data_IF_767905784990
#
_entry.id   IF_767905784990
#
_cell.length_a   1.000
_cell.length_b   1.000
_cell.length_c   1.000
_cell.angle_alpha   90.00
_cell.angle_beta   90.00
_cell.angle_gamma   90.00
#
_symmetry.space_group_name_H-M   'P 1'
#
loop_
_entity.id
_entity.type
_entity.pdbx_description
1 polymer ?
#
# COMPACT_ATOMS: atom_id res chain seq x y z
N UNK A 1 6.63 10.91 17.60
CA UNK A 1 5.52 11.28 16.87
C UNK A 1 5.09 12.81 17.52
N UNK A 2 5.66 13.85 17.55
CA UNK A 2 4.94 14.99 18.38
C UNK A 2 3.81 15.13 18.21
N UNK A 3 2.79 15.50 18.51
CA UNK A 3 0.89 15.72 18.54
C UNK A 3 1.34 17.19 18.54
N UNK A 4 0.73 17.15 16.81
CA UNK A 4 0.57 18.37 16.42
C UNK A 4 -1.07 19.02 17.08
N UNK A 5 -1.14 20.15 17.35
CA UNK A 5 -2.45 20.67 17.66
C UNK A 5 -3.57 20.63 16.27
N UNK A 6 -5.21 20.94 16.23
CA UNK A 6 -5.89 20.59 15.48
C UNK A 6 -5.71 22.01 14.83
N UNK A 7 -5.16 23.41 15.40
CA UNK A 7 -4.15 24.56 14.49
C UNK A 7 -3.55 24.37 13.69
N UNK A 8 -2.63 23.63 14.10
CA UNK A 8 -0.72 23.46 13.69
C UNK A 8 -1.20 22.61 12.33
N UNK A 9 -1.80 21.39 12.47
CA UNK A 9 -2.04 20.78 11.29
C UNK A 9 -2.89 21.15 10.02
N UNK A 10 -3.89 22.16 10.79
CA UNK A 10 -4.44 22.75 9.46
C UNK A 10 -3.82 24.50 8.83
N UNK A 11 -3.13 24.76 9.55
CA UNK A 11 -1.58 25.89 9.11
C UNK A 11 -0.22 25.10 8.13
N UNK A 12 -0.37 23.89 8.48
CA UNK A 12 0.98 23.11 7.38
C UNK A 12 -0.12 22.52 6.81
N UNK A 13 -1.01 22.19 6.94
CA UNK A 13 -1.73 21.21 5.64
C UNK A 13 -2.20 22.24 4.45
N UNK A 14 -2.82 23.37 4.72
CA UNK A 14 -3.22 24.83 3.78
C UNK A 14 -1.85 25.16 3.51
N UNK A 15 -1.03 25.28 3.99
CA UNK A 15 0.54 25.80 3.50
C UNK A 15 1.34 25.07 2.11
N UNK A 16 1.28 23.64 2.80
CA UNK A 16 1.50 22.63 1.83
C UNK A 16 0.51 21.87 0.37
N UNK A 17 -0.76 22.46 0.29
CA UNK A 17 -1.11 22.76 -1.15
C UNK A 17 -0.97 23.94 -1.95
N UNK A 18 -0.33 24.78 -1.52
CA UNK A 18 -0.28 26.63 -2.26
C UNK A 18 0.80 25.97 -3.08
N UNK A 19 0.70 26.93 -3.86
CA UNK A 19 2.67 26.62 -4.82
C UNK A 19 3.27 27.85 -3.86
N UNK A 20 4.65 27.05 -4.06
CA UNK A 20 5.51 27.61 -2.95
C UNK A 20 5.69 27.38 -1.65
N UNK A 21 4.60 26.64 -1.07
CA UNK A 21 4.36 26.33 -0.05
C UNK A 21 3.94 27.20 1.27
N UNK A 22 3.29 28.12 0.30
CA UNK A 22 3.04 29.93 1.52
C UNK A 22 2.19 29.56 2.78
N UNK A 23 2.18 29.13 3.75
CA UNK A 23 1.39 29.30 4.80
C UNK A 23 -0.12 30.60 4.95
N UNK A 24 0.32 31.12 4.04
CA UNK A 24 -0.40 32.36 4.64
C UNK A 24 -1.63 32.44 3.38
N UNK A 25 -3.20 32.46 3.41
CA UNK A 25 -3.40 33.20 4.68
C UNK A 25 -3.59 31.92 5.26
N UNK A 26 -4.01 32.95 6.46
CA UNK A 26 -4.15 31.94 7.88
C UNK A 26 -5.46 31.60 8.06
N UNK A 27 -6.38 30.22 8.41
CA UNK A 27 -7.85 29.86 8.64
C UNK A 27 -8.55 31.27 9.75
N UNK A 28 -9.76 31.07 8.59
CA UNK A 28 -10.38 32.13 9.54
C UNK A 28 -11.04 31.74 10.80
N UNK A 29 -10.65 32.62 11.67
CA UNK A 29 -10.84 32.64 13.17
C UNK A 29 -9.30 32.74 14.07
N UNK A 30 -8.42 32.81 13.59
CA UNK A 30 -7.17 32.85 14.12
C UNK A 30 -6.46 33.90 13.37
N UNK A 31 -7.00 35.13 14.31
CA UNK A 31 -6.44 36.45 14.36
C UNK A 31 -5.73 37.15 15.18
N UNK A 32 -4.32 37.54 14.87
CA UNK A 32 -4.63 39.10 16.41
C UNK A 32 -2.91 37.79 16.92
N UNK A 33 -3.05 37.86 18.40
CA UNK A 33 -2.06 37.45 19.92
C UNK A 33 -2.09 36.00 19.08
N UNK A 34 -3.03 35.10 19.08
CA UNK A 34 -3.09 33.52 19.02
C UNK A 34 -2.62 33.41 17.93
N UNK A 35 -2.58 33.96 16.57
CA UNK A 35 -2.26 33.44 15.82
C UNK A 35 -0.54 33.86 15.97
N UNK A 36 0.14 35.04 16.43
CA UNK A 36 1.23 35.64 16.55
C UNK A 36 1.79 34.25 17.55
N UNK A 37 1.26 33.50 18.55
CA UNK A 37 2.42 33.03 19.52
C UNK A 37 2.11 31.47 18.69
N UNK A 38 1.11 31.08 18.03
CA UNK A 38 0.92 29.68 16.61
C UNK A 38 2.28 29.73 16.14
N UNK A 39 2.63 30.89 15.35
CA UNK A 39 3.73 31.23 14.04
C UNK A 39 4.79 31.57 15.17
N UNK A 40 4.80 31.57 16.07
CA UNK A 40 6.30 31.50 16.99
C UNK A 40 6.78 30.21 17.58
N UNK A 41 5.54 29.66 17.93
CA UNK A 41 5.80 28.30 18.66
C UNK A 41 6.47 27.16 17.27
N UNK A 42 5.77 27.57 15.92
CA UNK A 42 5.66 26.55 14.81
C UNK A 42 7.51 27.08 13.93
N UNK A 43 7.54 28.24 14.39
CA UNK A 43 9.14 28.35 13.82
C UNK A 43 10.28 28.05 14.60
N UNK A 44 9.84 28.29 15.83
CA UNK A 44 10.61 27.58 16.84
C UNK A 44 10.95 25.98 16.58
N UNK A 45 9.99 25.55 16.36
CA UNK A 45 9.96 23.98 16.06
C UNK A 45 10.50 24.07 14.31
N UNK A 46 10.93 24.59 13.92
CA UNK A 46 11.26 24.42 12.44
C UNK A 46 10.49 24.30 11.40
N UNK A 47 9.53 24.14 11.86
CA UNK A 47 8.03 23.96 10.77
C UNK A 47 7.55 25.25 9.83
N UNK A 48 7.97 26.43 10.21
CA UNK A 48 7.80 27.55 9.56
C UNK A 48 8.79 27.97 8.84
N UNK A 49 8.99 29.09 7.80
CA UNK A 49 10.47 29.55 7.73
C UNK A 49 9.89 31.17 7.52
N UNK A 50 10.10 32.77 8.00
CA UNK A 50 9.91 33.54 7.38
C UNK A 50 10.99 34.14 5.61
N UNK A 51 10.14 34.31 4.69
CA UNK A 51 10.87 34.55 3.53
C UNK A 51 10.56 35.67 2.96
N UNK A 52 11.64 36.41 2.38
CA UNK A 52 11.34 37.43 1.59
C UNK A 52 10.02 37.27 0.39
N UNK A 53 8.79 38.33 0.95
CA UNK A 53 7.69 38.05 -0.23
C UNK A 53 7.81 38.19 -1.55
N UNK A 54 7.51 37.96 -2.71
CA UNK A 54 7.62 38.38 -3.45
C UNK A 54 6.44 39.25 -4.02
N UNK A 55 7.13 40.81 -3.93
CA UNK A 55 5.62 42.10 -4.08
C UNK A 55 5.14 42.33 -5.35
N UNK A 56 5.81 41.69 -6.32
CA UNK A 56 5.47 41.29 -7.96
C UNK A 56 4.30 40.14 -7.89
N UNK A 57 4.25 39.41 -7.41
CA UNK A 57 3.38 38.51 -7.45
C UNK A 57 2.31 38.48 -6.26
N UNK A 58 1.98 39.20 -5.76
CA UNK A 58 0.99 40.08 -5.04
C UNK A 58 0.88 38.45 -3.65
N UNK A 59 2.17 38.01 -3.23
CA UNK A 59 1.93 37.45 -1.94
C UNK A 59 1.68 38.19 -0.65
N UNK A 60 1.10 37.52 0.05
CA UNK A 60 0.26 37.56 1.45
C UNK A 60 1.73 37.75 2.06
N UNK A 61 1.80 39.56 2.99
CA UNK A 61 2.64 39.49 4.00
C UNK A 61 2.10 38.98 4.97
N UNK A 62 3.33 39.02 6.01
CA UNK A 62 2.91 38.45 7.57
C UNK A 62 3.46 39.19 8.19
N UNK A 63 4.73 40.30 7.90
CA UNK A 63 5.21 41.47 8.07
C UNK A 63 5.78 42.47 7.17
N UNK A 64 5.31 43.22 7.22
CA UNK A 64 6.33 44.60 6.53
C UNK A 64 7.32 44.70 7.73
N UNK A 65 8.53 44.80 6.76
CA UNK A 65 9.96 45.83 6.96
C UNK A 65 9.54 47.01 6.35
N UNK A 66 10.47 47.71 7.32
CA UNK A 66 9.61 49.57 6.57
C UNK A 66 10.40 50.08 5.37
N UNK A 67 10.91 49.33 4.72
CA UNK A 67 11.66 49.37 3.49
C UNK A 67 11.22 49.04 1.87
N UNK A 68 9.83 48.72 2.09
CA UNK A 68 8.65 48.21 0.97
C UNK A 68 9.07 46.82 0.76
N UNK A 69 9.58 45.96 1.85
CA UNK A 69 9.76 44.32 1.91
C UNK A 69 8.80 43.88 2.79
N UNK A 70 7.93 43.16 2.67
CA UNK A 70 7.22 42.10 3.73
C UNK A 70 7.97 40.53 3.46
N UNK A 71 7.93 40.25 4.51
CA UNK A 71 8.21 38.80 5.08
C UNK A 71 6.89 37.85 4.82
N UNK A 72 6.62 36.72 4.15
CA UNK A 72 5.74 35.58 4.24
C UNK A 72 6.24 34.52 4.79
N UNK A 73 4.99 33.77 4.96
CA UNK A 73 5.96 32.46 5.35
C UNK A 73 5.87 31.20 4.97
N UNK A 74 6.82 30.69 4.65
CA UNK A 74 6.74 29.37 4.27
C UNK A 74 7.05 27.96 4.60
N UNK A 75 6.03 26.73 4.65
CA UNK A 75 5.91 25.84 5.38
C UNK A 75 7.49 24.83 4.72
N UNK A 76 8.21 24.50 5.78
CA UNK A 76 9.45 23.35 5.71
C UNK A 76 9.79 22.47 5.64
N UNK A 77 10.51 21.51 5.04
CA UNK A 77 10.53 20.26 5.02
C UNK A 77 10.19 19.07 6.08
N UNK A 78 10.58 19.64 7.25
CA UNK A 78 10.05 19.62 8.76
C UNK A 78 9.03 19.62 9.05
N UNK A 79 8.32 20.49 8.16
CA UNK A 79 6.36 20.95 8.52
C UNK A 79 6.00 20.12 7.36
N UNK A 80 6.34 19.92 7.03
CA UNK A 80 6.20 18.64 6.11
C UNK A 80 5.97 17.26 6.45
N UNK A 81 7.22 16.77 6.62
CA UNK A 81 7.18 15.26 7.52
C UNK A 81 6.26 15.34 8.39
N UNK A 82 6.00 16.81 9.77
CA UNK A 82 5.35 16.56 10.85
C UNK A 82 3.59 16.15 10.28
N UNK A 83 3.59 16.59 9.45
CA UNK A 83 1.68 16.16 8.44
C UNK A 83 1.79 15.04 7.77
N UNK A 84 2.71 14.24 7.76
CA UNK A 84 3.08 12.60 7.03
C UNK A 84 3.55 13.23 5.14
N UNK A 85 3.54 14.33 5.15
CA UNK A 85 4.26 14.75 3.55
C UNK A 85 5.65 14.29 3.19
N UNK A 86 6.15 13.53 2.92
CA UNK A 86 7.58 13.28 2.56
C UNK A 86 7.55 14.15 1.78
N UNK A 87 8.85 15.12 1.69
CA UNK A 87 9.08 16.36 0.79
C UNK A 87 9.78 15.53 -0.71
N UNK A 88 9.30 15.68 -1.53
CA UNK A 88 9.88 15.28 -2.95
C UNK A 88 11.32 15.89 -2.97
N UNK A 89 12.15 14.98 -2.14
CA UNK A 89 13.59 15.23 -2.43
C UNK A 89 14.13 14.89 -3.90
N UNK A 90 13.96 15.93 -4.59
CA UNK A 90 14.75 15.34 -6.04
C UNK A 90 16.39 15.20 -5.50
N UNK A 91 16.66 13.68 -4.77
CA UNK A 91 17.27 13.25 -4.69
C UNK A 91 17.81 13.18 -5.98
N UNK A 92 19.33 14.20 -6.76
CA UNK A 92 19.99 13.78 -7.60
C UNK A 92 21.00 12.39 -6.90
N UNK A 93 20.43 11.02 -6.63
CA UNK A 93 21.06 10.34 -6.52
C UNK A 93 22.45 9.64 -7.77
N UNK A 94 23.27 10.53 -7.40
CA UNK A 94 24.64 9.89 -8.15
C UNK A 94 24.67 8.60 -7.99
N UNK A 95 24.48 7.81 -8.94
CA UNK A 95 25.03 6.64 -8.86
C UNK A 95 26.98 6.62 -8.68
N UNK A 96 27.52 6.19 -7.38
CA UNK A 96 28.42 5.72 -7.22
C UNK A 96 29.10 4.76 -8.96
N UNK A 97 29.88 5.12 -9.46
CA UNK A 97 30.41 4.85 -10.43
C UNK A 97 31.85 5.69 -10.56
N UNK A 98 33.21 4.26 -10.12
CA UNK A 98 34.19 5.05 -10.28
C UNK A 98 34.81 5.05 -11.27
N UNK A 99 34.73 6.32 -11.82
CA UNK A 99 35.49 6.52 -13.21
C UNK A 99 36.24 7.62 -13.38
N UNK A 100 37.48 7.80 -12.94
CA UNK A 100 38.15 9.33 -13.36
C UNK A 100 37.51 10.47 -13.49
N UNK A 101 37.89 11.37 -12.21
CA UNK A 101 37.33 12.90 -12.10
C UNK A 101 37.92 13.10 -13.53
N UNK A 102 37.07 13.67 -14.49
CA UNK A 102 36.63 14.49 -15.80
C UNK A 102 35.89 16.02 -15.35
N UNK A 103 36.27 16.96 -14.57
CA UNK A 103 35.83 18.06 -14.13
C UNK A 103 34.21 18.31 -14.81
N UNK A 104 33.26 18.79 -14.24
CA UNK A 104 32.11 18.45 -14.18
C UNK A 104 31.85 20.02 -15.24
N UNK A 105 31.57 19.93 -16.63
CA UNK A 105 31.19 20.01 -17.65
C UNK A 105 30.99 21.62 -17.48
N UNK A 106 31.15 22.75 -17.55
CA UNK A 106 30.97 24.00 -17.68
C UNK A 106 29.89 23.68 -18.36
N UNK A 107 28.65 24.21 -17.39
CA UNK A 107 27.15 24.70 -18.53
C UNK A 107 27.20 25.54 -19.05
N UNK A 108 27.61 25.70 -20.49
CA UNK A 108 27.75 26.82 -21.35
C UNK A 108 26.26 27.19 -21.20
N UNK A 109 26.08 28.61 -20.95
CA UNK A 109 24.60 29.48 -20.98
C UNK A 109 24.10 29.64 -22.24
N UNK A 110 22.49 28.14 -21.95
CA UNK A 110 22.26 28.31 -23.12
C UNK A 110 21.54 29.67 -23.82
N UNK A 111 22.21 30.59 -24.75
CA UNK A 111 21.44 31.68 -25.24
C UNK A 111 20.00 32.09 -25.62
N UNK A 112 19.74 32.93 -24.95
CA UNK A 112 18.27 33.54 -24.89
C UNK A 112 18.09 33.95 -26.28
N UNK A 113 16.74 32.70 -26.74
CA UNK A 113 16.39 32.66 -28.49
C UNK A 113 16.23 34.62 -28.65
N UNK A 114 16.84 35.18 -29.89
CA UNK A 114 16.79 36.67 -30.00
C UNK A 114 17.54 37.60 -30.22
N UNK A 115 18.16 37.27 -29.50
CA UNK A 115 20.38 37.76 -29.19
C UNK A 115 21.07 37.72 -30.84
N UNK A 116 21.76 39.33 -31.28
CA UNK A 116 22.56 38.81 -32.40
C UNK A 116 23.50 37.59 -32.12
N UNK A 117 23.96 37.35 -30.98
CA UNK A 117 25.09 36.28 -30.62
C UNK A 117 24.29 35.12 -30.87
N UNK A 118 23.01 34.85 -30.59
CA UNK A 118 22.07 33.39 -31.47
C UNK A 118 22.03 32.91 -32.40
N UNK A 119 22.45 34.42 -33.23
CA UNK A 119 22.06 34.30 -34.61
C UNK A 119 23.78 34.32 -35.41
N UNK A 120 24.84 34.39 -34.61
CA UNK A 120 25.64 34.17 -35.02
C UNK A 120 26.46 32.61 -35.03
N UNK A 121 25.97 32.33 -33.98
CA UNK A 121 26.30 30.68 -33.63
C UNK A 121 25.36 30.09 -34.22
N UNK A 122 24.19 30.01 -35.51
CA UNK A 122 23.65 29.22 -36.21
C UNK A 122 24.13 30.00 -38.19
N UNK A 123 25.54 30.01 -37.82
CA UNK A 123 25.95 30.25 -39.49
C UNK A 123 27.16 29.46 -39.19
N UNK A 124 27.24 28.59 -40.63
CA UNK A 124 27.38 27.70 -40.96
C UNK A 124 28.43 28.38 -41.90
N UNK A 125 30.42 27.93 -41.98
CA UNK A 125 31.09 28.73 -42.76
C UNK A 125 31.13 27.55 -43.49
N UNK A 126 31.11 27.72 -45.20
CA UNK A 126 31.49 27.05 -46.14
C UNK A 126 33.03 26.90 -46.61
N UNK A 127 33.35 26.15 -47.15
CA UNK A 127 34.71 25.86 -47.77
C UNK A 127 35.31 27.14 -48.27
N UNK A 128 34.27 28.15 -49.24
CA UNK A 128 34.68 29.36 -49.64
C UNK A 128 34.87 30.39 -48.70
N UNK A 129 34.61 30.30 -47.70
CA UNK A 129 34.77 31.43 -46.68
C UNK A 129 33.73 32.19 -46.05
N UNK A 130 32.50 32.18 -46.69
CA UNK A 130 30.92 32.77 -47.07
C UNK A 130 30.52 32.00 -45.57
N UNK A 131 29.68 32.54 -44.92
CA UNK A 131 28.75 32.83 -43.68
C UNK A 131 27.93 32.32 -44.49
N UNK A 132 27.15 31.26 -43.99
CA UNK A 132 25.70 30.30 -44.75
C UNK A 132 24.66 30.22 -43.37
N UNK A 133 23.69 30.69 -43.30
CA UNK A 133 22.48 30.36 -42.18
C UNK A 133 22.02 28.99 -42.42
N UNK A 134 22.47 28.21 -41.20
CA UNK A 134 21.70 27.13 -41.22
C UNK A 134 20.13 26.60 -41.65
N UNK A 135 19.63 27.82 -41.30
CA UNK A 135 18.25 27.63 -41.64
C UNK A 135 18.09 27.50 -43.52
N UNK A 136 19.06 27.79 -44.35
CA UNK A 136 19.45 27.62 -45.50
C UNK A 136 19.93 26.12 -46.11
N UNK A 137 20.38 25.59 -45.09
CA UNK A 137 20.74 23.73 -45.38
C UNK A 137 20.29 22.86 -44.79
N UNK A 138 19.25 23.22 -43.40
CA UNK A 138 18.71 22.44 -42.97
C UNK A 138 17.53 22.63 -42.36
N UNK A 139 16.07 22.00 -42.28
CA UNK A 139 14.96 22.33 -41.93
C UNK A 139 14.86 21.62 -40.31
N UNK A 140 15.31 22.44 -39.41
CA UNK A 140 14.99 22.53 -37.87
C UNK A 140 13.36 22.30 -37.81
N UNK A 141 13.03 20.70 -37.07
CA UNK A 141 11.46 20.42 -37.19
C UNK A 141 11.79 20.02 -35.13
N UNK A 142 11.15 20.51 -34.22
CA UNK A 142 11.08 20.22 -33.09
C UNK A 142 10.38 19.17 -32.84
N UNK A 143 11.08 17.86 -32.51
CA UNK A 143 9.93 16.94 -32.28
C UNK A 143 9.84 16.55 -30.53
N UNK A 144 8.75 16.54 -30.34
CA UNK A 144 8.75 15.92 -28.91
C UNK A 144 8.96 14.49 -29.03
N UNK A 145 10.10 14.19 -28.15
CA UNK A 145 10.23 12.67 -27.91
C UNK A 145 9.66 12.30 -26.52
N UNK A 146 9.68 11.04 -26.53
CA UNK A 146 8.95 10.70 -24.74
C UNK A 146 10.48 10.85 -23.89
N UNK A 147 9.64 11.57 -23.16
CA UNK A 147 10.78 12.09 -21.79
C UNK A 147 11.41 11.15 -20.97
N UNK A 148 10.82 10.21 -20.89
CA UNK A 148 10.99 8.88 -20.04
C UNK A 148 10.82 7.50 -20.99
N UNK A 149 11.38 6.40 -21.36
CA UNK A 149 10.51 5.09 -21.70
C UNK A 149 10.57 4.22 -20.65
N UNK A 150 9.33 3.78 -19.52
CA UNK A 150 9.52 2.82 -18.96
C UNK A 150 9.36 1.68 -19.85
N UNK A 151 10.02 0.38 -19.00
CA UNK A 151 9.93 -1.14 -19.50
C UNK A 151 9.87 -1.47 -18.21
N UNK A 152 8.83 -2.59 -18.55
CA UNK A 152 8.64 -3.84 -17.63
C UNK A 152 9.07 -5.48 -18.45
N UNK A 153 9.68 -5.96 -17.56
CA UNK A 153 10.23 -7.33 -17.84
C UNK A 153 11.16 -7.32 -19.69
N UNK A 154 11.79 -5.97 -19.86
CA UNK A 154 12.79 -5.47 -21.30
C UNK A 154 11.04 -5.01 -22.25
N UNK A 155 9.93 -5.20 -21.90
CA UNK A 155 9.13 -4.80 -22.92
C UNK A 155 8.78 -3.13 -22.56
N UNK A 156 8.55 -2.12 -23.69
CA UNK A 156 8.07 -1.07 -23.43
C UNK A 156 6.66 -1.18 -22.67
N UNK A 157 6.62 -0.52 -21.61
CA UNK A 157 5.05 -0.18 -20.99
C UNK A 157 4.52 0.91 -20.21
N UNK A 158 3.00 1.03 -20.53
CA UNK A 158 2.96 2.13 -20.19
C UNK A 158 1.94 1.98 -18.35
N UNK A 159 2.47 2.42 -17.66
CA UNK A 159 1.76 2.18 -16.51
C UNK A 159 0.67 2.81 -16.11
N UNK A 160 -0.70 2.48 -15.99
CA UNK A 160 -1.96 2.95 -15.74
C UNK A 160 -2.18 2.41 -14.27
N UNK A 161 -1.88 3.98 -13.07
CA UNK A 161 -2.42 3.59 -12.13
C UNK A 161 -4.04 4.42 -11.74
N UNK A 162 -4.98 3.64 -10.90
CA UNK A 162 -6.64 3.79 -10.69
C UNK A 162 -6.85 3.71 -8.80
N UNK A 163 -7.24 4.63 -8.45
CA UNK A 163 -7.97 4.28 -6.63
C UNK A 163 -9.16 3.91 -7.00
N UNK A 164 -9.27 2.64 -6.60
CA UNK A 164 -10.39 1.73 -5.99
C UNK A 164 -11.21 2.73 -4.74
N UNK A 165 -12.57 3.14 -4.39
CA UNK A 165 -13.50 4.07 -4.00
C UNK A 165 -14.48 3.71 -3.30
N UNK A 166 -14.96 2.87 -2.52
CA UNK A 166 -16.10 2.58 -1.78
C UNK A 166 -16.92 0.74 -2.49
N UNK A 167 -15.86 0.16 -3.19
CA UNK A 167 -16.37 -0.89 -4.07
C UNK A 167 -15.17 -1.74 -3.29
N UNK A 168 -15.55 -3.60 -3.21
CA UNK A 168 -14.70 -3.82 -2.94
C UNK A 168 -13.78 -4.61 -4.12
N UNK A 169 -12.48 -4.93 -3.31
CA UNK A 169 -11.31 -5.05 -4.46
C UNK A 169 -11.47 -5.93 -5.53
N UNK A 170 -11.74 -7.05 -5.16
CA UNK A 170 -12.34 -8.04 -6.00
C UNK A 170 -13.48 -8.29 -6.88
N UNK A 171 -14.20 -7.06 -6.39
CA UNK A 171 -15.30 -6.74 -7.65
C UNK A 171 -14.76 -6.16 -8.53
N UNK A 172 -14.26 -4.67 -7.97
CA UNK A 172 -13.44 -3.85 -8.89
C UNK A 172 -12.59 -4.44 -9.91
N UNK A 173 -11.99 -5.23 -9.74
CA UNK A 173 -10.40 -5.95 -10.46
C UNK A 173 -11.65 -7.22 -11.63
N UNK A 174 -13.08 -7.50 -11.38
CA UNK A 174 -13.71 -8.35 -12.14
C UNK A 174 -14.27 -7.27 -13.37
N UNK A 175 -14.69 -6.05 -12.78
CA UNK A 175 -15.01 -4.89 -13.25
C UNK A 175 -14.08 -4.79 -14.29
N UNK A 176 -13.08 -4.55 -14.35
CA UNK A 176 -11.75 -4.36 -15.02
C UNK A 176 -11.39 -5.06 -15.65
N UNK A 177 -11.51 -6.69 -15.25
CA UNK A 177 -11.00 -7.57 -16.53
C UNK A 177 -12.25 -7.94 -17.46
N UNK A 178 -13.54 -7.72 -17.00
CA UNK A 178 -14.71 -7.61 -17.81
C UNK A 178 -14.25 -6.48 -18.98
N UNK A 179 -14.26 -5.39 -19.01
CA UNK A 179 -13.96 -4.35 -19.70
C UNK A 179 -12.92 -4.29 -20.60
N UNK A 180 -11.73 -5.10 -20.41
CA UNK A 180 -10.25 -5.00 -21.02
C UNK A 180 -10.19 -6.25 -21.78
N UNK A 181 -11.66 -7.39 -21.91
CA UNK A 181 -11.97 -8.03 -22.11
C UNK A 181 -12.99 -8.01 -23.61
N UNK A 182 -13.73 -6.72 -23.68
CA UNK A 182 -14.10 -6.46 -24.74
C UNK A 182 -13.37 -6.37 -26.00
N UNK A 183 -13.68 -7.06 -26.88
CA UNK A 183 -12.78 -7.16 -28.52
C UNK A 183 -12.62 -5.57 -28.79
N UNK A 184 -11.10 -5.36 -29.30
CA UNK A 184 -11.28 -4.06 -29.91
C UNK A 184 -10.61 -3.00 -28.75
N UNK A 185 -10.77 -3.16 -27.58
CA UNK A 185 -9.83 -2.27 -26.99
C UNK A 185 -8.35 -2.21 -27.06
N UNK A 186 -7.76 -3.24 -27.09
CA UNK A 186 -6.79 -3.33 -27.22
C UNK A 186 -5.91 -3.76 -28.59
N UNK A 187 -5.02 -2.91 -29.29
CA UNK A 187 -4.58 -3.21 -30.45
C UNK A 187 -3.53 -4.48 -30.29
N UNK A 188 -3.33 -4.99 -31.65
CA UNK A 188 -2.78 -6.20 -31.77
C UNK A 188 -1.62 -6.12 -31.22
N UNK A 189 -1.16 -7.39 -30.78
CA UNK A 189 0.44 -6.68 -29.62
C UNK A 189 0.33 -6.28 -28.42
N UNK A 190 -0.61 -5.69 -27.90
CA UNK A 190 -0.18 -4.76 -26.44
C UNK A 190 -0.98 -6.21 -25.83
N UNK A 191 -0.45 -6.54 -24.85
CA UNK A 191 -0.55 -7.06 -23.78
C UNK A 191 -0.69 -6.27 -22.57
N UNK A 192 -2.17 -6.49 -21.60
CA UNK A 192 -1.96 -6.04 -20.42
C UNK A 192 -1.79 -6.71 -19.01
N UNK A 193 -1.25 -6.53 -17.81
CA UNK A 193 -0.84 -7.41 -16.94
C UNK A 193 -1.32 -6.36 -15.51
N UNK A 194 -2.11 -6.85 -14.53
CA UNK A 194 -2.46 -6.10 -13.57
C UNK A 194 -1.37 -6.44 -12.21
N UNK A 195 -0.85 -5.31 -12.16
CA UNK A 195 0.42 -4.98 -11.23
C UNK A 195 -0.51 -4.36 -9.93
N UNK A 196 0.87 -4.43 -9.12
CA UNK A 196 0.54 -3.91 -7.74
C UNK A 196 -0.04 -4.39 -6.97
N UNK A 197 -1.52 -3.86 -6.14
CA UNK A 197 -1.84 -4.40 -5.11
C UNK A 197 -2.43 -6.28 -4.94
N UNK A 198 -2.99 -6.39 -6.68
CA UNK A 198 -3.71 -7.25 -6.88
C UNK A 198 -2.54 -8.43 -7.13
N UNK A 199 -1.43 -8.17 -7.84
CA UNK A 199 -0.53 -9.63 -7.70
C UNK A 199 0.71 -9.52 -6.85
N UNK A 200 0.35 -8.82 -5.79
CA UNK A 200 0.91 -9.16 -4.42
C UNK A 200 0.01 -9.87 -3.56
N UNK A 201 -1.49 -9.61 -3.98
CA UNK A 201 -2.17 -10.35 -3.08
C UNK A 201 -2.18 -11.96 -3.71
N UNK A 202 -2.44 -12.04 -5.67
CA UNK A 202 -2.40 -13.28 -5.77
C UNK A 202 -1.07 -14.08 -5.29
N UNK A 203 0.15 -13.30 -5.08
CA UNK A 203 1.47 -14.24 -4.54
C UNK A 203 1.38 -14.49 -3.09
N UNK A 204 0.52 -13.85 -2.30
CA UNK A 204 0.44 -14.09 -0.79
C UNK A 204 -0.28 -15.18 -0.87
N UNK A 205 -1.73 -15.05 -1.65
CA UNK A 205 -2.33 -16.21 -1.83
C UNK A 205 -2.09 -17.54 -2.29
N UNK A 206 -1.08 -17.43 -3.19
CA UNK A 206 -0.84 -18.83 -3.89
C UNK A 206 0.00 -19.08 -2.40
N UNK A 207 0.60 -18.57 -2.19
CA UNK A 207 1.57 -18.92 -0.79
C UNK A 207 0.89 -19.57 0.18
N UNK A 208 -0.06 -18.79 1.06
CA UNK A 208 -0.78 -19.21 2.11
C UNK A 208 -1.88 -20.56 1.79
N UNK A 209 -2.20 -20.57 0.48
CA UNK A 209 -2.78 -21.76 0.16
C UNK A 209 -1.52 -23.22 -0.15
N UNK A 210 -0.21 -22.96 -0.41
CA UNK A 210 0.32 -24.19 0.09
C UNK A 210 0.93 -24.05 1.05
N UNK A 211 1.16 -23.31 1.75
CA UNK A 211 1.25 -23.49 3.49
C UNK A 211 0.03 -24.60 4.41
N UNK A 212 -1.06 -24.01 3.60
CA UNK A 212 -2.61 -24.88 4.32
C UNK A 212 -1.98 -26.00 3.92
N UNK A 213 -2.47 -26.48 2.51
CA UNK A 213 -2.14 -28.02 2.10
C UNK A 213 -0.71 -28.51 2.60
N UNK A 214 0.31 -28.12 2.52
CA UNK A 214 1.15 -28.90 3.90
C UNK A 214 1.07 -29.09 5.26
N UNK A 215 0.08 -27.96 6.08
CA UNK A 215 -0.04 -28.45 6.97
C UNK A 215 -0.92 -29.13 7.35
N UNK A 216 -2.04 -28.93 6.45
CA UNK A 216 -2.96 -30.38 6.43
C UNK A 216 -2.67 -31.46 5.95
N UNK A 217 -1.58 -31.97 5.21
CA UNK A 217 -1.10 -33.22 5.08
C UNK A 217 -0.30 -33.34 6.30
N UNK A 218 0.93 -32.41 7.01
CA UNK A 218 1.52 -32.45 8.34
C UNK A 218 0.69 -32.91 9.31
N UNK A 219 -0.33 -32.66 9.48
CA UNK A 219 -1.39 -32.65 10.63
C UNK A 219 -2.16 -34.60 10.05
N UNK A 220 -2.50 -34.48 9.35
CA UNK A 220 -2.90 -36.01 8.70
C UNK A 220 -2.29 -36.58 8.83
N UNK A 221 -0.99 -36.79 8.52
CA UNK A 221 0.11 -37.62 8.63
C UNK A 221 0.55 -37.65 10.59
N UNK A 222 0.44 -36.63 11.23
CA UNK A 222 0.64 -36.48 12.55
C UNK A 222 -0.49 -37.30 13.18
N UNK A 223 -2.03 -37.38 12.90
CA UNK A 223 -3.19 -37.86 12.83
C UNK A 223 -3.12 -39.77 12.87
N UNK A 224 -2.62 -39.55 11.77
CA UNK A 224 -2.32 -40.86 11.18
C UNK A 224 -1.39 -42.16 12.29
N UNK A 225 0.22 -40.99 12.29
CA UNK A 225 0.84 -41.85 13.23
C UNK A 225 0.20 -41.75 14.71
N UNK A 226 -0.93 -40.69 15.39
CA UNK A 226 -0.88 -41.13 16.51
C UNK A 226 -2.51 -42.02 16.64
N UNK A 227 -3.44 -42.45 15.97
CA UNK A 227 -4.15 -43.13 16.00
C UNK A 227 -3.96 -44.50 15.14
N UNK A 228 -2.86 -44.96 14.49
CA UNK A 228 -2.58 -45.98 13.91
C UNK A 228 -3.91 -46.56 12.72
N UNK A 229 -4.91 -45.59 12.59
CA UNK A 229 -5.50 -45.92 11.62
C UNK A 229 -6.40 -44.56 10.88
N UNK A 230 -6.45 -45.01 9.80
CA UNK A 230 -6.62 -43.94 8.34
C UNK A 230 -8.07 -43.51 8.58
N UNK A 231 -8.96 -44.43 9.02
CA UNK A 231 -10.21 -43.91 9.17
C UNK A 231 -10.29 -42.98 9.94
N UNK A 232 -9.69 -43.15 11.47
CA UNK A 232 -10.16 -42.16 12.02
C UNK A 232 -9.34 -40.86 12.04
N UNK A 233 -7.73 -40.65 11.15
CA UNK A 233 -7.47 -39.76 10.89
C UNK A 233 -8.22 -38.72 9.57
N UNK A 234 -8.85 -39.38 8.93
CA UNK A 234 -9.84 -39.01 8.13
C UNK A 234 -11.02 -38.24 8.53
N UNK A 235 -11.69 -38.85 9.42
CA UNK A 235 -12.67 -38.82 10.22
C UNK A 235 -12.54 -37.33 10.99
N UNK A 236 -11.34 -36.99 11.98
CA UNK A 236 -11.24 -36.03 12.70
C UNK A 236 -10.53 -34.67 11.50
N UNK A 237 -10.22 -35.57 10.38
CA UNK A 237 -9.75 -34.39 8.95
C UNK A 237 -11.14 -33.67 8.77
N UNK A 238 -11.89 -34.35 8.62
CA UNK A 238 -13.28 -33.44 7.92
C UNK A 238 -13.89 -32.39 9.17
N UNK A 239 -13.75 -32.24 10.07
CA UNK A 239 -13.98 -31.08 11.09
C UNK A 239 -13.12 -29.84 10.72
N UNK A 240 -11.87 -29.79 10.73
CA UNK A 240 -11.47 -28.25 9.66
C UNK A 240 -12.08 -28.13 8.48
N UNK A 241 -12.20 -29.40 7.88
CA UNK A 241 -12.82 -28.74 6.18
C UNK A 241 -14.07 -28.39 6.39
N UNK A 242 -14.97 -28.64 7.42
CA UNK A 242 -16.35 -28.03 7.57
C UNK A 242 -16.15 -26.69 8.35
N UNK A 243 -15.15 -26.40 9.08
CA UNK A 243 -15.41 -25.13 9.61
C UNK A 243 -14.24 -23.97 8.30
N UNK A 244 -13.89 -24.52 7.40
CA UNK A 244 -13.59 -23.92 6.30
C UNK A 244 -14.85 -23.22 6.06
N UNK A 245 -16.31 -24.46 5.76
CA UNK A 245 -17.14 -23.31 5.08
C UNK A 245 -17.71 -22.50 6.11
N UNK A 246 -17.87 -22.62 6.90
CA UNK A 246 -18.26 -22.11 8.21
C UNK A 246 -17.52 -20.56 8.52
N UNK A 247 -16.59 -20.59 8.27
CA UNK A 247 -15.78 -19.37 7.62
C UNK A 247 -16.38 -18.37 6.48
N UNK A 248 -16.66 -19.31 5.28
CA UNK A 248 -17.25 -18.67 4.12
C UNK A 248 -18.38 -17.83 4.16
N UNK A 249 -19.43 -18.54 4.94
CA UNK A 249 -20.50 -18.43 5.55
C UNK A 249 -20.65 -16.99 6.68
N UNK A 250 -19.89 -16.91 7.36
CA UNK A 250 -19.25 -15.70 8.12
C UNK A 250 -18.96 -14.37 7.38
N UNK A 251 -17.95 -14.88 6.38
CA UNK A 251 -17.54 -13.43 5.28
C UNK A 251 -19.18 -13.00 4.59
N UNK A 252 -20.07 -14.41 4.13
CA UNK A 252 -20.67 -13.76 3.31
C UNK A 252 -22.05 -12.95 4.00
N UNK A 253 -22.36 -13.71 5.49
CA UNK A 253 -23.46 -12.66 6.18
C UNK A 253 -22.14 -11.53 6.82
N UNK A 254 -20.78 -11.03 6.79
CA UNK A 254 -20.32 -9.76 7.08
C UNK A 254 -20.75 -9.21 5.90
N UNK A 255 -20.78 -9.56 4.72
CA UNK A 255 -20.47 -8.80 3.33
C UNK A 255 -18.99 -8.61 2.88
N UNK A 256 -17.99 -9.00 3.87
CA UNK A 256 -16.67 -9.54 3.91
C UNK A 256 -16.30 -10.05 2.46
N UNK A 257 -14.84 -9.72 1.85
CA UNK A 257 -14.33 -10.15 0.65
C UNK A 257 -13.60 -11.08 1.00
N UNK A 258 -12.98 -11.98 0.53
CA UNK A 258 -12.17 -12.88 0.65
C UNK A 258 -10.56 -12.51 0.26
N UNK A 259 -9.61 -11.70 1.95
CA UNK A 259 -8.67 -11.09 1.86
C UNK A 259 -7.45 -11.90 2.60
N UNK A 260 -6.37 -11.25 2.64
CA UNK A 260 -5.14 -12.14 3.23
C UNK A 260 -5.63 -12.05 4.67
N UNK A 261 -6.05 -10.71 5.19
CA UNK A 261 -6.66 -10.91 7.17
C UNK A 261 -7.29 -12.42 6.96
N UNK A 262 -8.87 -12.47 6.24
CA UNK A 262 -9.41 -13.17 6.30
C UNK A 262 -9.21 -14.87 6.18
N UNK A 263 -7.95 -15.02 5.47
CA UNK A 263 -6.81 -15.88 5.35
C UNK A 263 -6.59 -16.48 6.51
N UNK A 264 -5.64 -15.44 7.02
CA UNK A 264 -4.85 -15.64 8.14
C UNK A 264 -5.47 -15.99 9.35
N UNK A 265 -6.90 -15.08 9.69
CA UNK A 265 -8.53 -16.14 10.47
C UNK A 265 -8.41 -17.24 10.13
N UNK A 266 -8.68 -17.78 8.80
CA UNK A 266 -9.17 -18.91 8.19
C UNK A 266 -8.47 -20.13 9.22
N UNK A 267 -7.28 -19.62 8.92
CA UNK A 267 -6.26 -21.20 9.55
C UNK A 267 -6.06 -20.97 10.75
N UNK A 268 -6.11 -19.95 11.59
CA UNK A 268 -6.68 -19.63 12.94
C UNK A 268 -7.82 -20.38 13.30
N UNK A 269 -8.49 -20.50 12.52
CA UNK A 269 -9.82 -21.10 13.07
C UNK A 269 -9.80 -22.68 12.73
N UNK A 270 -9.38 -23.01 11.69
CA UNK A 270 -9.14 -24.46 11.06
C UNK A 270 -8.19 -25.06 12.50
N UNK A 271 -7.14 -24.05 13.21
CA UNK A 271 -6.05 -24.90 14.33
C UNK A 271 -7.05 -25.35 15.12
N UNK A 272 -7.61 -23.93 15.90
CA UNK A 272 -8.56 -24.49 16.85
C UNK A 272 -10.03 -25.10 16.93
N UNK A 273 -10.15 -25.49 15.64
CA UNK A 273 -11.61 -26.36 15.05
C UNK A 273 -10.39 -28.14 15.45
N UNK A 274 -9.43 -28.30 14.73
CA UNK A 274 -8.30 -29.01 15.08
C UNK A 274 -8.29 -29.94 16.37
N UNK A 275 -7.87 -28.61 17.20
CA UNK A 275 -7.83 -29.20 18.50
C UNK A 275 -8.81 -29.94 18.96
N UNK A 276 -10.27 -29.25 19.38
CA UNK A 276 -11.26 -29.51 19.83
C UNK A 276 -11.49 -30.80 18.68
N UNK A 277 -11.53 -31.25 17.99
CA UNK A 277 -11.70 -31.92 17.47
C UNK A 277 -11.17 -33.55 17.36
N UNK A 278 -9.34 -33.32 18.50
CA UNK A 278 -8.83 -34.20 18.35
C UNK A 278 -8.85 -34.61 20.23
N UNK A 279 -8.98 -33.26 20.93
CA UNK A 279 -9.84 -33.82 22.34
C UNK A 279 -10.95 -34.61 22.35
N UNK A 280 -12.06 -34.51 21.50
CA UNK A 280 -13.12 -35.08 21.63
C UNK A 280 -12.74 -36.57 20.94
N UNK A 281 -11.90 -36.71 20.06
CA UNK A 281 -11.43 -38.10 19.51
C UNK A 281 -10.82 -38.91 20.61
N UNK A 282 -9.81 -38.31 21.52
CA UNK A 282 -8.89 -38.62 22.46
C UNK A 282 -9.98 -39.51 23.14
N UNK A 283 -10.95 -38.59 24.15
CA UNK A 283 -11.67 -39.08 24.86
C UNK A 283 -12.43 -40.18 24.43
N UNK A 284 -12.86 -40.31 23.20
CA UNK A 284 -13.79 -41.31 22.36
C UNK A 284 -12.67 -42.64 22.75
N UNK A 285 -11.74 -42.25 22.15
CA UNK A 285 -10.53 -43.49 21.90
C UNK A 285 -10.41 -44.50 23.51
N UNK A 286 -9.53 -43.15 25.05
CA UNK A 286 -10.05 -43.43 25.76
C UNK A 286 -11.55 -44.61 27.01
N UNK A 287 -11.97 -44.02 26.34
CA UNK A 287 -13.49 -44.95 26.62
C UNK A 287 -13.61 -45.63 25.75
N UNK A 288 -13.23 -46.14 24.60
CA UNK A 288 -13.43 -47.15 23.98
C UNK A 288 -12.09 -48.25 24.46
N UNK A 289 -11.62 -47.89 24.86
CA UNK A 289 -10.16 -48.51 25.81
C UNK A 289 -10.84 -49.22 27.03
N UNK A 290 -11.47 -48.40 27.38
CA UNK A 290 -11.82 -48.95 29.19
C UNK A 290 -13.46 -49.49 29.36
N UNK A 291 -13.85 -49.61 27.75
CA UNK A 291 -15.03 -50.31 27.60
C UNK A 291 -14.81 -51.85 27.03
N UNK A 292 -13.11 -52.43 27.78
CA UNK A 292 -12.59 -53.72 27.06
C UNK A 292 -13.76 -54.76 27.44
N UNK A 293 -14.09 -55.11 26.09
CA UNK A 293 -14.74 -56.00 25.18
C UNK A 293 -14.33 -55.81 23.68
N UNK A 294 -14.02 -56.05 23.11
CA UNK A 294 -13.44 -55.83 21.62
C UNK A 294 -14.35 -55.84 20.76
N UNK A 295 -16.04 -55.95 20.82
CA UNK A 295 -16.62 -56.36 19.71
C UNK A 295 -17.95 -55.56 19.39
N UNK A 296 -18.54 -54.50 20.20
CA UNK A 296 -19.31 -53.40 20.14
C UNK A 296 -18.78 -52.32 19.08
N UNK A 297 -19.97 -52.40 17.96
CA UNK A 297 -19.98 -51.40 16.94
C UNK A 297 -19.95 -50.03 17.64
N UNK A 298 -19.46 -48.86 17.21
CA UNK A 298 -19.66 -47.72 17.66
C UNK A 298 -20.81 -47.40 17.97
N UNK A 299 -21.23 -47.49 19.24
CA UNK A 299 -22.74 -47.17 19.98
C UNK A 299 -22.60 -45.44 20.16
N UNK A 300 -24.28 -45.20 19.82
CA UNK A 300 -24.45 -44.06 20.38
C UNK A 300 -23.99 -43.51 21.42
N UNK A 301 -24.41 -43.47 22.32
CA UNK A 301 -23.93 -43.53 23.81
C UNK A 301 -22.50 -43.50 23.87
N UNK A 302 -21.84 -44.13 23.48
CA UNK A 302 -20.39 -43.78 23.82
C UNK A 302 -19.61 -42.52 23.17
N UNK A 303 -20.74 -42.26 22.08
CA UNK A 303 -20.05 -41.00 21.11
C UNK A 303 -21.46 -39.60 22.11
N UNK A 304 -22.32 -39.94 22.74
CA UNK A 304 -22.77 -39.53 23.38
C UNK A 304 -21.87 -39.00 24.88
N UNK A 305 -21.61 -40.10 25.34
CA UNK A 305 -21.05 -39.92 26.97
C UNK A 305 -19.55 -38.74 26.53
N UNK A 306 -18.54 -39.39 25.08
CA UNK A 306 -17.54 -39.00 24.95
C UNK A 306 -17.85 -37.62 24.81
N UNK A 307 -18.67 -36.86 24.14
CA UNK A 307 -19.43 -35.73 23.80
C UNK A 307 -19.77 -34.71 25.32
N UNK A 308 -20.53 -35.57 26.19
CA UNK A 308 -20.78 -35.41 27.49
C UNK A 308 -19.83 -34.50 28.21
N UNK A 309 -18.58 -35.60 28.63
CA UNK A 309 -17.66 -35.42 29.20
C UNK A 309 -16.81 -34.22 28.75
N UNK A 310 -16.34 -33.96 27.44
CA UNK A 310 -15.52 -32.71 26.99
C UNK A 310 -16.56 -31.79 26.58
N UNK A 311 -17.76 -31.34 27.09
CA UNK A 311 -18.79 -30.49 26.47
C UNK A 311 -18.18 -29.26 27.46
N UNK A 312 -17.48 -29.41 28.49
CA UNK A 312 -17.38 -28.33 29.56
C UNK A 312 -16.59 -27.75 28.29
N UNK A 313 -15.35 -28.31 28.95
CA UNK A 313 -14.07 -27.53 28.37
C UNK A 313 -14.15 -27.64 26.70
N UNK A 314 -14.78 -27.70 26.02
CA UNK A 314 -14.80 -27.38 24.84
C UNK A 314 -15.48 -25.81 24.69
N UNK A 315 -17.11 -25.90 25.27
CA UNK A 315 -17.76 -24.53 25.50
C UNK A 315 -16.52 -23.50 25.51
N UNK A 316 -16.12 -23.76 26.88
CA UNK A 316 -15.09 -23.10 27.66
C UNK A 316 -13.98 -22.37 26.64
N UNK A 317 -13.52 -22.83 26.34
CA UNK A 317 -12.56 -22.58 25.19
C UNK A 317 -13.07 -21.95 23.84
N UNK A 318 -14.61 -22.50 23.29
CA UNK A 318 -14.79 -21.90 22.21
C UNK A 318 -15.45 -20.68 22.39
N UNK A 319 -16.07 -20.58 23.44
CA UNK A 319 -16.89 -19.17 24.00
C UNK A 319 -15.76 -18.14 24.69
N UNK A 320 -14.19 -18.94 24.66
CA UNK A 320 -13.45 -17.73 24.86
C UNK A 320 -12.46 -17.30 23.96
N UNK A 321 -12.66 -17.91 23.15
CA UNK A 321 -12.14 -17.40 21.71
C UNK A 321 -12.95 -16.34 20.59
N UNK A 322 -14.27 -17.00 21.06
CA UNK A 322 -15.54 -16.26 20.28
C UNK A 322 -15.77 -14.98 21.03
N UNK A 323 -15.37 -14.83 22.29
CA UNK A 323 -15.75 -13.03 23.32
C UNK A 323 -14.11 -12.60 23.22
N UNK A 324 -12.91 -13.19 22.61
CA UNK A 324 -11.33 -12.69 22.35
C UNK A 324 -11.52 -11.77 21.28
N UNK A 325 -12.26 -12.70 20.12
CA UNK A 325 -11.96 -12.11 18.85
C UNK A 325 -13.18 -11.12 18.78
N UNK A 326 -14.18 -10.97 19.79
CA UNK A 326 -15.80 -10.27 19.28
C UNK A 326 -15.57 -8.79 19.40
N UNK A 327 -14.30 -8.11 19.94
CA UNK A 327 -14.03 -7.04 20.05
C UNK A 327 -12.97 -6.76 18.81
N UNK A 328 -12.28 -7.17 18.12
CA UNK A 328 -11.36 -7.33 16.97
C UNK A 328 -11.99 -7.23 15.82
N UNK A 329 -13.66 -7.66 15.69
CA UNK A 329 -14.47 -7.25 14.32
C UNK A 329 -15.13 -6.12 14.69
N UNK A 330 -14.88 -4.98 13.29
CA UNK A 330 -14.63 -3.31 13.62
C UNK A 330 -16.33 -3.27 13.38
N UNK A 331 -17.34 -3.62 14.11
CA UNK A 331 -18.74 -3.39 14.27
C UNK A 331 -18.84 -2.33 15.04
N UNK A 332 -17.88 -1.31 15.29
CA UNK A 332 -18.26 -0.18 15.80
C UNK A 332 -17.18 0.81 15.39
#
# INVERSE_FOLDING_TARGET
>A
MTKLTETQSIILTAGAQRPDNIALPLPKGLAGAAAKMAVTKMMMRGWLQEVDANLRRGEPLWRETGDGHGTTLVVTDAGLLAIGIEPVVVKTADPLHEHTAEAPAVKTPTPRKGTKQAALISMLRAPDGHLVPLKRVAVLTRTEGAAEITRHDLTPAVSVSARIDGRGFSAAIHDVRQALATPGLLPAGVHYQLAGLYLQQQQAFAGLIQVFIAAALLVFLALLFLYEQFRMALAIMVAPLLAVGGVFTGLWLAGQTLNITALMGMIMIVGIVTEVAVFYFSELAVLRQNHRGAAHPLSLSMLIDAGSNRMRPILMTTLAAILALLPCCPWA
#
